data_IF_319141297821
#
_entry.id   IF_319141297821
#
_cell.length_a   1.000
_cell.length_b   1.000
_cell.length_c   1.000
_cell.angle_alpha   90.00
_cell.angle_beta   90.00
_cell.angle_gamma   90.00
#
_symmetry.space_group_name_H-M   'P 1'
#
loop_
_entity.id
_entity.type
_entity.pdbx_description
1 polymer ?
#
# COMPACT_ATOMS: atom_id res chain seq x y z
N UNK A 1 30.97 14.47 -23.21
CA UNK A 1 31.07 13.74 -21.92
C UNK A 1 30.78 13.09 -21.78
N UNK A 2 31.72 11.90 -22.25
CA UNK A 2 31.86 10.65 -21.32
C UNK A 2 31.36 9.47 -21.63
N UNK A 3 31.35 8.60 -22.29
CA UNK A 3 30.70 7.33 -23.18
C UNK A 3 31.52 6.38 -22.03
N UNK A 4 31.17 6.25 -20.65
CA UNK A 4 31.46 5.57 -19.74
C UNK A 4 29.72 4.31 -19.96
N UNK A 5 31.00 3.03 -20.42
CA UNK A 5 30.22 1.92 -20.56
C UNK A 5 29.46 2.22 -19.65
N UNK A 6 27.49 1.90 -19.88
CA UNK A 6 26.53 1.64 -19.06
C UNK A 6 26.99 0.07 -18.58
N UNK A 7 27.57 -0.03 -17.26
CA UNK A 7 27.40 -1.34 -16.99
C UNK A 7 25.87 -1.96 -16.12
N UNK A 8 25.29 -3.15 -17.14
CA UNK A 8 24.41 -3.45 -16.77
C UNK A 8 24.43 -4.70 -15.63
N UNK A 9 23.79 -4.58 -14.80
CA UNK A 9 24.01 -5.28 -13.41
C UNK A 9 22.67 -5.42 -12.70
N UNK A 10 22.56 -7.15 -12.12
CA UNK A 10 21.34 -7.35 -11.48
C UNK A 10 21.01 -6.27 -10.30
N UNK A 11 19.87 -6.28 -9.84
CA UNK A 11 19.69 -5.45 -8.98
C UNK A 11 18.59 -6.75 -7.61
N UNK A 12 19.30 -7.40 -7.26
CA UNK A 12 18.52 -8.92 -6.62
C UNK A 12 18.66 -8.33 -5.18
N UNK A 13 19.44 -6.87 -4.84
CA UNK A 13 19.02 -6.44 -3.24
C UNK A 13 17.66 -5.96 -3.16
N UNK A 14 16.95 -6.25 -1.64
CA UNK A 14 16.18 -5.21 -1.77
C UNK A 14 15.80 -3.50 -2.32
N UNK A 15 14.74 -3.20 -2.78
CA UNK A 15 14.58 -1.96 -2.87
C UNK A 15 15.30 -1.63 -4.69
N UNK A 16 16.14 -2.37 -5.08
CA UNK A 16 17.05 -2.41 -6.27
C UNK A 16 15.54 -2.14 -7.29
N UNK A 17 16.30 -0.60 -8.24
CA UNK A 17 15.40 -0.24 -9.09
C UNK A 17 15.72 -0.97 -10.43
N UNK A 18 16.56 -1.83 -10.47
CA UNK A 18 17.06 -2.15 -11.75
C UNK A 18 16.62 -4.10 -12.26
N UNK A 19 17.23 -4.80 -12.91
CA UNK A 19 16.47 -5.93 -13.09
C UNK A 19 16.88 -6.78 -11.76
N UNK A 20 16.02 -7.93 -11.11
CA UNK A 20 16.34 -8.89 -10.41
C UNK A 20 16.06 -9.98 -10.82
N UNK A 21 16.85 -10.92 -10.77
CA UNK A 21 16.42 -12.55 -11.17
C UNK A 21 17.13 -13.32 -9.83
N UNK A 22 15.97 -14.20 -9.37
CA UNK A 22 15.78 -14.85 -8.15
C UNK A 22 15.05 -16.28 -9.02
N UNK A 23 15.32 -17.05 -8.02
CA UNK A 23 14.12 -18.04 -7.97
C UNK A 23 12.79 -18.27 -7.97
N UNK A 24 11.90 -16.57 -7.34
CA UNK A 24 11.06 -16.02 -7.88
C UNK A 24 10.43 -15.59 -9.22
N UNK A 25 11.62 -15.68 -9.89
CA UNK A 25 11.66 -14.88 -11.29
C UNK A 25 12.51 -13.86 -11.39
N UNK A 26 11.80 -12.96 -12.45
CA UNK A 26 12.72 -12.01 -13.10
C UNK A 26 11.49 -11.09 -13.00
N UNK A 27 12.13 -9.66 -11.95
CA UNK A 27 11.66 -8.55 -12.33
C UNK A 27 12.23 -7.16 -12.46
N UNK A 28 11.99 -6.09 -12.64
CA UNK A 28 12.66 -4.69 -13.06
C UNK A 28 11.40 -3.70 -11.74
N UNK A 29 12.76 -3.35 -10.95
CA UNK A 29 12.31 -2.40 -10.01
C UNK A 29 11.14 -3.27 -9.42
N UNK A 30 11.40 -4.34 -8.67
CA UNK A 30 10.14 -5.24 -7.89
C UNK A 30 8.90 -5.64 -8.92
N UNK A 31 8.64 -4.92 -9.93
CA UNK A 31 7.58 -5.47 -10.71
C UNK A 31 7.81 -6.58 -11.67
N UNK A 32 6.53 -7.50 -11.70
CA UNK A 32 7.69 -9.16 -12.35
C UNK A 32 7.08 -9.00 -13.92
N UNK A 33 8.56 -9.49 -14.88
CA UNK A 33 8.57 -9.15 -15.81
C UNK A 33 7.96 -10.66 -16.71
N UNK A 34 7.84 -11.82 -15.65
CA UNK A 34 7.31 -13.45 -15.84
C UNK A 34 6.14 -13.62 -15.07
N UNK A 35 5.50 -14.55 -15.21
CA UNK A 35 4.25 -14.87 -14.52
C UNK A 35 4.61 -16.17 -14.31
N UNK A 36 3.97 -16.50 -12.95
CA UNK A 36 4.47 -18.15 -12.73
C UNK A 36 3.12 -18.90 -12.69
N UNK A 37 2.77 -19.85 -13.30
CA UNK A 37 1.52 -20.74 -13.58
C UNK A 37 1.87 -22.03 -13.70
N UNK A 38 0.95 -23.03 -13.61
CA UNK A 38 1.30 -24.48 -13.55
C UNK A 38 2.49 -25.08 -13.72
N UNK A 39 2.79 -24.72 -15.17
CA UNK A 39 3.49 -25.42 -15.54
C UNK A 39 5.04 -24.68 -15.42
N UNK A 40 5.21 -23.79 -14.43
CA UNK A 40 6.14 -22.87 -14.02
C UNK A 40 6.01 -21.37 -14.99
N UNK A 41 7.50 -20.85 -15.01
CA UNK A 41 7.23 -19.33 -15.53
C UNK A 41 6.97 -19.10 -17.12
N UNK A 42 6.30 -18.11 -17.17
CA UNK A 42 6.26 -17.94 -18.72
C UNK A 42 6.18 -16.38 -19.01
N UNK A 43 6.59 -15.85 -20.15
CA UNK A 43 6.68 -14.43 -20.10
C UNK A 43 5.00 -13.80 -20.05
N UNK A 44 5.02 -12.79 -19.84
CA UNK A 44 3.63 -11.90 -19.78
C UNK A 44 3.46 -11.96 -21.66
N UNK A 45 2.28 -11.37 -21.09
CA UNK A 45 1.84 -11.02 -22.70
C UNK A 45 2.44 -9.96 -23.27
N UNK A 46 2.72 -10.09 -24.37
CA UNK A 46 3.60 -9.17 -25.29
C UNK A 46 3.11 -7.57 -24.91
N UNK A 47 1.91 -7.24 -25.06
CA UNK A 47 1.67 -6.01 -24.91
C UNK A 47 1.56 -5.51 -23.49
N UNK A 48 1.73 -6.43 -22.18
CA UNK A 48 2.00 -6.29 -20.83
C UNK A 48 3.39 -5.81 -20.86
N UNK A 49 4.12 -6.85 -21.72
CA UNK A 49 5.32 -5.67 -21.24
C UNK A 49 6.09 -4.51 -22.14
N UNK A 50 5.13 -4.54 -22.86
CA UNK A 50 5.82 -3.23 -24.02
C UNK A 50 5.05 -2.15 -22.83
N UNK A 51 3.91 -2.07 -22.64
CA UNK A 51 3.40 -1.46 -21.94
C UNK A 51 4.59 -0.54 -20.57
N UNK A 52 4.52 -2.03 -19.52
CA UNK A 52 5.66 -1.70 -18.51
C UNK A 52 6.74 -1.14 -19.39
N UNK A 53 7.35 -1.36 -20.08
CA UNK A 53 8.75 -1.15 -20.17
C UNK A 53 8.64 0.58 -21.09
N UNK A 54 7.52 0.82 -22.04
CA UNK A 54 7.48 2.30 -22.27
C UNK A 54 6.83 3.31 -21.29
N UNK A 55 6.60 3.10 -20.43
CA UNK A 55 5.44 3.72 -18.81
C UNK A 55 7.62 3.48 -17.94
N UNK A 56 8.10 2.38 -18.10
CA UNK A 56 9.37 2.78 -17.00
C UNK A 56 10.25 3.80 -17.87
N UNK A 57 10.27 3.63 -19.16
CA UNK A 57 11.51 4.39 -19.51
C UNK A 57 11.25 5.54 -20.84
N UNK A 58 9.91 5.90 -20.71
CA UNK A 58 9.22 6.93 -21.65
C UNK A 58 10.27 7.77 -22.32
N UNK A 59 10.09 7.30 -23.46
CA UNK A 59 11.27 7.97 -24.59
C UNK A 59 12.60 7.24 -25.48
N UNK A 60 13.01 6.20 -24.04
CA UNK A 60 14.36 5.21 -24.50
C UNK A 60 13.72 4.18 -24.14
N UNK A 61 13.07 3.46 -25.26
CA UNK A 61 12.25 2.18 -24.89
C UNK A 61 13.65 1.09 -25.07
N UNK A 62 13.76 0.32 -24.69
CA UNK A 62 14.20 -0.81 -25.03
C UNK A 62 14.10 -1.63 -26.21
N UNK A 63 15.09 -2.10 -26.57
CA UNK A 63 14.90 -2.53 -28.07
C UNK A 63 13.89 -4.13 -28.08
N UNK A 64 14.22 -4.03 -29.18
CA UNK A 64 12.59 -5.55 -29.86
C UNK A 64 13.40 -6.43 -28.96
N UNK A 65 14.90 -6.97 -28.84
CA UNK A 65 15.54 -7.80 -28.15
C UNK A 65 14.72 -8.36 -27.07
N UNK A 66 13.77 -7.53 -26.11
CA UNK A 66 13.54 -7.81 -25.01
C UNK A 66 12.85 -9.06 -24.88
N UNK A 67 11.87 -9.41 -25.12
CA UNK A 67 10.49 -10.23 -25.53
C UNK A 67 11.60 -11.60 -25.84
N UNK A 68 12.24 -11.81 -26.90
CA UNK A 68 13.30 -13.43 -27.10
C UNK A 68 14.14 -13.61 -25.58
N UNK A 69 14.48 -11.99 -25.00
CA UNK A 69 15.56 -12.97 -23.86
C UNK A 69 14.60 -13.03 -22.70
N UNK A 70 13.64 -12.65 -22.62
CA UNK A 70 12.15 -13.02 -21.58
C UNK A 70 12.02 -14.48 -21.47
N UNK A 71 11.71 -15.29 -22.71
CA UNK A 71 11.18 -16.44 -23.13
C UNK A 71 12.76 -17.20 -22.52
N UNK A 72 13.84 -16.73 -23.28
CA UNK A 72 15.09 -17.87 -22.55
C UNK A 72 15.73 -17.59 -21.01
N UNK A 73 15.38 -16.65 -20.12
CA UNK A 73 14.91 -16.61 -19.07
C UNK A 73 14.36 -17.28 -18.35
N UNK A 74 13.15 -17.40 -19.03
CA UNK A 74 11.66 -18.00 -18.39
C UNK A 74 12.23 -19.57 -18.25
N UNK A 75 12.64 -20.17 -19.99
CA UNK A 75 13.02 -21.13 -19.61
C UNK A 75 14.62 -22.13 -18.93
N UNK A 76 15.39 -21.16 -18.70
CA UNK A 76 16.32 -21.19 -17.44
C UNK A 76 15.99 -21.57 -16.55
N UNK A 77 14.96 -20.52 -16.15
CA UNK A 77 14.41 -20.64 -14.31
C UNK A 77 13.28 -21.93 -14.29
N UNK A 78 12.56 -22.32 -15.21
CA UNK A 78 11.90 -23.71 -15.80
C UNK A 78 12.28 -25.24 -15.57
N UNK A 79 13.90 -25.07 -15.99
CA UNK A 79 14.85 -26.04 -16.00
C UNK A 79 15.77 -25.99 -14.35
N UNK A 80 15.04 -25.04 -13.89
CA UNK A 80 16.45 -24.68 -12.16
C UNK A 80 17.58 -24.52 -12.72
N UNK A 81 18.21 -23.87 -13.59
CA UNK A 81 19.42 -22.94 -14.04
C UNK A 81 19.57 -21.69 -13.64
N UNK A 82 19.26 -21.10 -12.34
CA UNK A 82 19.46 -19.63 -11.60
C UNK A 82 20.63 -19.22 -12.60
N UNK A 83 21.35 -19.61 -12.15
CA UNK A 83 22.85 -19.23 -13.24
C UNK A 83 22.69 -18.56 -14.66
N UNK A 84 21.96 -19.47 -15.46
CA UNK A 84 21.99 -18.68 -17.05
C UNK A 84 20.87 -18.13 -16.83
N UNK A 85 19.56 -18.62 -16.10
CA UNK A 85 18.65 -17.19 -16.00
C UNK A 85 19.21 -15.89 -15.83
N UNK A 86 20.53 -16.10 -14.30
CA UNK A 86 21.14 -14.15 -13.81
C UNK A 86 21.86 -13.90 -15.58
N UNK A 87 22.98 -14.42 -15.69
CA UNK A 87 23.30 -14.23 -16.84
C UNK A 87 22.38 -13.72 -18.10
N UNK A 88 21.54 -14.17 -18.42
CA UNK A 88 20.68 -13.70 -19.47
C UNK A 88 19.93 -12.54 -18.73
N UNK A 89 19.27 -12.36 -18.04
CA UNK A 89 18.73 -11.28 -17.44
C UNK A 89 19.95 -10.28 -17.63
N UNK A 90 20.62 -10.12 -17.46
CA UNK A 90 22.54 -9.22 -17.01
C UNK A 90 22.20 -8.58 -19.06
N UNK A 91 22.51 -9.55 -19.83
CA UNK A 91 22.12 -9.48 -21.69
C UNK A 91 21.17 -9.04 -21.85
N UNK A 92 20.05 -8.93 -21.51
CA UNK A 92 18.80 -8.01 -21.68
C UNK A 92 18.99 -6.26 -21.96
N UNK A 93 20.33 -5.85 -21.13
CA UNK A 93 20.57 -4.53 -21.22
C UNK A 93 19.65 -3.42 -20.26
N UNK A 94 18.81 -3.92 -19.95
CA UNK A 94 17.95 -2.82 -19.32
C UNK A 94 18.33 -2.00 -18.04
N UNK A 95 18.59 -0.71 -18.40
CA UNK A 95 19.20 0.47 -17.31
C UNK A 95 18.53 0.50 -15.97
N UNK A 96 19.34 0.81 -15.23
CA UNK A 96 18.26 0.86 -13.70
C UNK A 96 17.34 2.44 -13.93
N UNK A 97 16.30 2.17 -13.16
CA UNK A 97 15.27 3.00 -13.23
C UNK A 97 15.55 4.15 -11.76
N UNK A 98 15.22 5.40 -12.51
CA UNK A 98 15.29 6.60 -10.94
C UNK A 98 13.90 6.09 -10.52
N UNK A 99 13.67 6.83 -9.38
CA UNK A 99 12.03 6.36 -8.11
C UNK A 99 10.92 6.89 -9.62
N UNK A 100 11.44 7.70 -9.67
CA UNK A 100 9.72 8.12 -10.37
C UNK A 100 9.33 7.18 -12.26
N UNK A 101 10.25 6.62 -12.64
CA UNK A 101 10.27 5.83 -13.46
C UNK A 101 9.58 4.18 -12.66
N UNK A 102 10.31 4.05 -11.56
CA UNK A 102 9.65 2.53 -10.88
C UNK A 102 8.07 3.33 -10.51
N UNK A 103 7.92 4.02 -9.83
CA UNK A 103 6.35 4.37 -9.54
C UNK A 103 5.33 4.48 -10.86
N UNK A 104 5.88 4.66 -11.72
CA UNK A 104 5.70 4.89 -13.22
C UNK A 104 5.14 3.31 -13.61
N UNK A 105 6.26 2.85 -13.85
CA UNK A 105 6.23 1.63 -13.46
C UNK A 105 5.08 0.46 -12.81
N UNK A 106 5.02 1.08 -11.42
CA UNK A 106 4.31 0.07 -10.38
C UNK A 106 2.88 0.22 -10.84
N UNK A 107 2.48 1.73 -11.03
CA UNK A 107 1.48 1.98 -11.34
C UNK A 107 0.33 1.12 -12.89
N UNK A 108 1.66 1.24 -13.28
CA UNK A 108 1.24 0.68 -14.73
C UNK A 108 0.83 -1.18 -14.56
N UNK A 109 1.58 -1.53 -13.72
CA UNK A 109 1.51 -3.05 -13.48
C UNK A 109 0.09 -2.90 -12.65
N UNK A 110 -0.47 -2.64 -11.90
CA UNK A 110 -1.50 -2.17 -11.06
C UNK A 110 -2.55 -2.33 -11.71
N UNK A 111 -2.55 -1.09 -13.05
CA UNK A 111 -3.44 -0.99 -13.97
C UNK A 111 -3.63 -2.44 -14.73
N UNK A 112 -2.57 -2.81 -15.36
CA UNK A 112 -2.77 -4.47 -15.99
C UNK A 112 -3.43 -4.88 -14.81
N UNK A 113 -3.18 -5.49 -13.95
CA UNK A 113 -3.78 -6.38 -13.25
C UNK A 113 -5.34 -5.90 -13.01
N UNK A 114 -5.82 -4.89 -12.74
CA UNK A 114 -7.21 -4.27 -13.24
C UNK A 114 -7.91 -4.66 -14.03
N UNK A 115 -7.17 -5.25 -15.47
CA UNK A 115 -8.27 -5.49 -16.46
C UNK A 115 -7.36 -6.99 -16.90
N UNK A 116 -8.09 -8.01 -16.73
CA UNK A 116 -7.32 -8.80 -17.50
C UNK A 116 -8.14 -9.15 -18.88
N UNK A 117 -7.29 -8.75 -20.09
CA UNK A 117 -8.62 -9.27 -21.26
C UNK A 117 -9.01 -10.03 -21.27
N UNK A 118 -8.93 -11.15 -20.83
CA UNK A 118 -9.83 -12.36 -20.57
C UNK A 118 -11.10 -12.46 -20.23
N UNK A 119 -11.40 -11.55 -19.52
CA UNK A 119 -12.81 -11.24 -18.80
C UNK A 119 -13.97 -11.10 -19.61
N UNK A 120 -14.66 -11.96 -19.28
CA UNK A 120 -15.54 -12.39 -20.32
C UNK A 120 -16.93 -10.85 -20.28
N UNK A 121 -17.36 -10.67 -21.54
CA UNK A 121 -18.14 -9.40 -22.34
C UNK A 121 -19.24 -9.85 -22.65
N UNK A 122 -20.46 -9.18 -22.33
CA UNK A 122 -21.39 -9.08 -22.82
C UNK A 122 -21.34 -8.64 -24.54
N UNK A 123 -22.25 -9.23 -25.47
CA UNK A 123 -22.13 -8.87 -26.69
C UNK A 123 -22.16 -7.28 -26.78
N UNK A 124 -22.07 -6.25 -25.98
CA UNK A 124 -22.35 -4.82 -25.86
C UNK A 124 -20.45 -4.45 -25.80
N UNK A 125 -20.07 -5.12 -25.24
CA UNK A 125 -18.11 -5.16 -24.50
C UNK A 125 -17.98 -4.67 -23.44
N UNK A 126 -19.42 -4.67 -22.11
CA UNK A 126 -19.28 -3.83 -21.23
C UNK A 126 -19.04 -5.33 -20.49
N UNK A 127 -18.51 -5.26 -19.28
CA UNK A 127 -17.74 -6.25 -18.02
C UNK A 127 -18.85 -6.88 -17.68
N UNK A 128 -18.65 -8.46 -17.51
CA UNK A 128 -19.73 -9.45 -16.41
C UNK A 128 -19.04 -10.00 -15.72
N UNK A 129 -20.02 -10.20 -14.72
CA UNK A 129 -19.32 -10.61 -13.35
C UNK A 129 -19.98 -12.59 -13.69
N UNK A 130 -20.89 -12.86 -14.69
CA UNK A 130 -21.39 -14.10 -14.77
C UNK A 130 -20.57 -14.93 -15.68
N UNK A 131 -19.15 -15.91 -15.16
CA UNK A 131 -19.07 -17.39 -15.11
C UNK A 131 -20.47 -17.90 -14.79
N UNK A 132 -20.84 -18.85 -16.40
CA UNK A 132 -22.18 -19.25 -16.62
C UNK A 132 -22.56 -19.89 -14.81
N UNK A 133 -23.58 -19.88 -14.83
CA UNK A 133 -24.49 -21.02 -14.04
C UNK A 133 -25.86 -20.91 -15.19
N UNK A 134 -26.04 -21.81 -16.00
CA UNK A 134 -27.72 -22.23 -16.38
C UNK A 134 -28.98 -21.51 -15.68
N UNK A 135 -29.77 -21.00 -16.55
CA UNK A 135 -30.97 -20.72 -16.06
C UNK A 135 -31.54 -21.60 -16.02
N UNK A 136 -33.07 -21.36 -14.24
CA UNK A 136 -34.27 -21.85 -14.99
C UNK A 136 -35.25 -20.61 -14.48
N UNK A 137 -36.05 -20.34 -15.26
CA UNK A 137 -37.65 -19.85 -15.31
C UNK A 137 -37.92 -19.36 -13.93
N UNK A 138 -38.49 -18.10 -14.18
CA UNK A 138 -39.76 -17.24 -13.40
C UNK A 138 -40.89 -17.99 -13.01
N UNK A 139 -40.92 -17.06 -12.14
CA UNK A 139 -42.13 -18.33 -11.12
C UNK A 139 -42.46 -17.45 -9.28
N UNK A 140 -43.31 -16.27 -9.46
CA UNK A 140 -43.66 -16.35 -7.28
C UNK A 140 -43.10 -15.40 -6.57
N UNK A 141 -43.27 -14.64 -6.33
CA UNK A 141 -43.42 -13.62 -5.54
C UNK A 141 -43.28 -14.26 -3.81
N UNK A 142 -42.51 -13.90 -3.09
CA UNK A 142 -42.65 -14.08 -1.54
C UNK A 142 -41.83 -12.58 -1.28
N UNK A 143 -43.21 -11.74 -0.61
CA UNK A 143 -42.05 -10.52 0.12
C UNK A 143 -41.34 -11.40 1.53
N UNK A 144 -39.92 -11.75 1.28
CA UNK A 144 -39.65 -12.14 2.91
C UNK A 144 -38.54 -10.64 2.78
N UNK A 145 -38.52 -10.44 3.90
CA UNK A 145 -37.17 -8.93 4.30
C UNK A 145 -36.14 -9.61 4.87
N UNK A 146 -35.16 -10.25 3.70
CA UNK A 146 -34.28 -10.69 4.18
C UNK A 146 -32.74 -10.01 3.34
N UNK A 147 -32.31 -8.59 3.88
CA UNK A 147 -31.87 -8.32 3.54
C UNK A 147 -30.35 -8.38 4.70
N UNK A 148 -30.00 -9.66 4.56
CA UNK A 148 -28.82 -9.89 5.28
C UNK A 148 -27.74 -9.84 4.63
N UNK A 149 -27.26 -8.75 4.28
CA UNK A 149 -25.93 -8.17 3.48
C UNK A 149 -25.05 -7.19 3.94
N UNK A 150 -24.18 -7.66 4.49
CA UNK A 150 -22.73 -7.18 5.32
C UNK A 150 -23.22 -6.18 5.52
N UNK A 151 -22.97 -5.67 7.12
CA UNK A 151 -22.82 -4.40 7.76
C UNK A 151 -21.50 -3.99 7.34
N UNK A 152 -21.13 -2.83 7.04
CA UNK A 152 -20.48 -1.90 7.07
C UNK A 152 -19.37 -1.81 8.33
N UNK A 153 -18.11 -2.45 8.05
CA UNK A 153 -17.04 -2.12 9.00
C UNK A 153 -16.88 -0.45 9.64
N UNK A 154 -16.94 -0.43 10.57
CA UNK A 154 -17.15 0.89 11.05
C UNK A 154 -15.72 1.88 11.63
N UNK A 155 -15.12 2.48 10.05
CA UNK A 155 -14.01 3.39 11.01
C UNK A 155 -14.76 4.30 11.91
N UNK A 156 -13.77 5.63 12.82
CA UNK A 156 -14.63 6.37 13.01
C UNK A 156 -13.86 7.46 13.80
N UNK A 157 -13.75 9.03 13.83
CA UNK A 157 -13.41 10.01 14.13
C UNK A 157 -13.17 9.96 15.46
N UNK A 158 -11.52 10.01 16.16
CA UNK A 158 -11.24 9.78 17.15
C UNK A 158 -11.54 11.58 18.31
N UNK A 159 -12.45 11.74 18.94
CA UNK A 159 -12.65 13.06 20.25
C UNK A 159 -11.04 13.34 20.96
N UNK A 160 -10.74 14.39 20.46
CA UNK A 160 -9.53 14.82 21.16
C UNK A 160 -9.97 16.20 22.11
N UNK A 161 -9.84 15.76 23.51
CA UNK A 161 -10.16 17.75 24.10
C UNK A 161 -8.99 18.19 24.28
N UNK A 162 -8.46 19.06 24.15
CA UNK A 162 -7.38 20.21 24.63
C UNK A 162 -6.84 20.14 26.05
N UNK A 163 -7.99 19.65 26.72
CA UNK A 163 -7.06 19.73 28.50
C UNK A 163 -6.41 17.93 28.53
N UNK A 164 -6.79 16.91 27.48
CA UNK A 164 -6.22 15.50 27.61
C UNK A 164 -4.95 15.60 26.55
N UNK A 165 -4.74 16.53 25.91
CA UNK A 165 -3.12 16.78 24.91
C UNK A 165 -2.38 16.91 25.71
N UNK A 166 -1.06 15.78 26.06
CA UNK A 166 -0.22 15.97 26.44
C UNK A 166 1.26 17.23 25.95
N UNK A 167 2.02 18.10 26.49
CA UNK A 167 2.65 18.63 25.98
C UNK A 167 3.55 18.70 25.09
N UNK A 168 4.17 19.58 23.75
CA UNK A 168 4.72 19.28 22.52
C UNK A 168 6.13 18.11 22.73
N UNK A 169 6.79 18.45 23.77
CA UNK A 169 7.90 17.53 24.43
C UNK A 169 7.54 16.46 24.51
N UNK A 170 6.32 16.28 25.84
CA UNK A 170 5.79 14.85 26.12
C UNK A 170 5.11 13.81 25.70
N UNK A 171 4.25 14.91 24.07
CA UNK A 171 3.73 14.16 23.13
C UNK A 171 5.21 13.61 22.21
N UNK A 172 6.16 14.04 22.10
CA UNK A 172 7.39 13.66 21.42
C UNK A 172 8.14 12.50 22.05
N UNK A 173 7.87 12.51 22.88
CA UNK A 173 9.15 11.62 23.95
C UNK A 173 7.92 10.28 24.07
N UNK A 174 6.53 10.14 24.01
CA UNK A 174 5.71 9.37 24.29
C UNK A 174 5.93 8.75 22.65
N UNK A 175 5.67 9.45 21.17
CA UNK A 175 5.87 8.99 19.96
C UNK A 175 7.29 8.10 20.03
N UNK A 176 8.23 8.47 20.71
CA UNK A 176 9.62 7.62 20.45
C UNK A 176 9.74 6.82 21.27
N UNK A 177 9.14 6.73 21.95
CA UNK A 177 9.00 5.17 23.22
C UNK A 177 7.98 4.38 22.53
N UNK A 178 6.72 4.61 21.49
CA UNK A 178 5.92 3.59 21.16
C UNK A 178 6.39 2.92 19.94
N UNK A 179 6.92 4.03 19.48
CA UNK A 179 7.93 3.56 17.86
C UNK A 179 8.71 2.83 18.49
N UNK A 180 9.88 2.81 19.41
CA UNK A 180 11.14 1.93 19.16
C UNK A 180 10.38 0.91 20.20
N UNK A 181 9.12 0.33 20.61
CA UNK A 181 9.00 -0.14 21.06
C UNK A 181 7.90 -1.47 20.22
N UNK A 182 7.81 -1.04 18.90
CA UNK A 182 6.96 -1.71 18.01
C UNK A 182 8.35 -2.18 17.15
N UNK A 183 9.42 -1.33 16.82
CA UNK A 183 10.24 -2.09 16.36
C UNK A 183 10.93 -3.21 17.09
N UNK A 184 11.16 -3.05 18.86
CA UNK A 184 11.35 -4.30 19.31
C UNK A 184 10.83 -5.70 19.45
N UNK A 185 9.38 -5.09 19.17
CA UNK A 185 8.52 -6.36 18.51
C UNK A 185 8.72 -6.64 17.22
N UNK A 186 9.14 -6.31 16.36
CA UNK A 186 9.53 -6.66 15.06
C UNK A 186 7.73 -6.13 14.24
N UNK A 187 7.45 -5.61 14.56
CA UNK A 187 6.11 -4.68 13.83
C UNK A 187 6.50 -3.67 13.07
N UNK A 188 7.80 -3.06 13.32
CA UNK A 188 8.13 -2.03 12.34
C UNK A 188 9.33 -2.56 12.04
N UNK A 189 9.88 -1.76 10.84
CA UNK A 189 11.71 -1.95 10.59
C UNK A 189 11.90 -1.34 11.47
N UNK A 190 13.03 -2.34 12.44
CA UNK A 190 14.45 -1.40 13.24
C UNK A 190 14.98 -0.39 11.84
N UNK A 191 15.09 0.79 12.33
CA UNK A 191 15.83 1.97 11.65
C UNK A 191 17.71 1.09 11.04
N UNK A 192 17.71 0.36 11.00
CA UNK A 192 19.02 -0.32 10.70
C UNK A 192 19.26 -0.04 9.13
N UNK A 193 20.46 0.22 9.13
CA UNK A 193 20.74 1.17 7.51
C UNK A 193 21.15 0.12 6.92
N UNK A 194 20.61 -1.00 6.80
CA UNK A 194 20.71 -2.47 5.97
C UNK A 194 20.17 -2.59 5.00
N UNK A 195 20.23 -2.60 3.72
CA UNK A 195 19.98 -2.75 2.18
C UNK A 195 18.97 -1.93 1.69
N UNK A 196 19.64 -0.62 1.57
CA UNK A 196 19.31 0.23 0.79
C UNK A 196 17.07 1.38 0.31
N UNK A 197 16.73 0.53 0.99
CA UNK A 197 15.42 0.83 1.62
C UNK A 197 15.48 2.01 2.51
N UNK A 198 14.73 2.98 2.04
CA UNK A 198 14.60 4.43 2.78
C UNK A 198 13.44 3.62 3.84
N UNK A 199 14.09 3.38 5.44
CA UNK A 199 12.97 2.81 6.29
C UNK A 199 11.72 3.91 6.03
N UNK A 200 10.53 3.22 6.37
CA UNK A 200 9.38 3.90 6.56
C UNK A 200 9.57 5.19 7.72
N UNK A 201 9.50 6.21 7.19
CA UNK A 201 9.57 7.72 7.89
C UNK A 201 8.64 7.74 8.55
N UNK A 202 8.69 7.07 9.36
CA UNK A 202 7.43 8.05 10.81
C UNK A 202 7.87 9.43 11.22
N UNK A 203 7.91 10.59 11.17
CA UNK A 203 8.16 11.70 11.54
C UNK A 203 7.04 12.16 12.37
N UNK A 204 7.59 12.59 13.80
CA UNK A 204 6.65 12.92 15.05
C UNK A 204 6.69 14.37 14.54
N UNK A 205 5.52 15.40 14.59
CA UNK A 205 4.98 16.30 14.22
C UNK A 205 4.33 17.15 15.19
N UNK A 206 4.88 17.94 16.11
CA UNK A 206 4.72 18.91 17.08
C UNK A 206 3.34 19.39 17.32
N UNK A 207 2.56 19.36 16.10
CA UNK A 207 1.63 20.14 15.80
C UNK A 207 0.10 19.56 15.74
N UNK A 208 -0.64 20.36 15.35
CA UNK A 208 -2.36 19.35 15.49
C UNK A 208 -2.61 19.39 13.94
N UNK A 209 -2.69 18.29 13.21
CA UNK A 209 -3.13 18.03 11.72
C UNK A 209 -4.41 18.36 11.53
N UNK A 210 -5.04 19.05 10.33
CA UNK A 210 -6.17 19.07 9.71
C UNK A 210 -5.63 18.45 8.35
N UNK A 211 -6.68 17.63 7.86
CA UNK A 211 -6.69 16.62 6.37
C UNK A 211 -7.55 16.85 5.81
N UNK A 212 -7.72 17.93 4.73
CA UNK A 212 -8.54 18.46 3.74
C UNK A 212 -8.57 17.24 2.78
N UNK A 213 -10.26 17.14 1.93
CA UNK A 213 -10.55 16.50 1.24
C UNK A 213 -9.58 16.82 0.18
N UNK A 214 -8.93 15.34 -0.31
CA UNK A 214 -7.62 15.06 -1.32
C UNK A 214 -6.51 16.39 -1.81
N UNK A 215 -5.62 16.42 -0.23
CA UNK A 215 -5.42 17.32 0.33
C UNK A 215 -4.24 16.56 1.25
N UNK A 216 -3.06 16.98 1.44
CA UNK A 216 -2.16 16.77 2.78
C UNK A 216 -2.98 17.25 3.38
N UNK A 217 -2.32 16.59 4.95
CA UNK A 217 -2.31 16.85 6.04
C UNK A 217 -1.59 18.20 6.43
N UNK A 218 -1.97 19.04 6.50
CA UNK A 218 -2.02 20.66 6.69
C UNK A 218 -1.14 20.56 8.85
N UNK A 219 -0.27 21.19 9.27
CA UNK A 219 0.15 21.47 10.52
C UNK A 219 -0.18 22.46 10.92
N UNK A 220 -0.58 22.96 12.39
CA UNK A 220 -1.11 23.84 13.20
C UNK A 220 -0.48 23.83 14.60
N UNK A 221 -0.47 25.18 15.00
CA UNK A 221 0.17 25.39 16.50
C UNK A 221 -0.66 25.34 17.32
N UNK A 222 -2.27 25.11 17.14
CA UNK A 222 -3.08 25.60 18.14
C UNK A 222 -4.11 24.14 17.60
N UNK A 223 -5.08 23.44 18.67
CA UNK A 223 -6.15 22.66 18.01
C UNK A 223 -6.83 23.50 17.69
N UNK A 224 -7.50 24.62 18.26
CA UNK A 224 -8.21 25.31 17.79
C UNK A 224 -8.36 25.84 16.43
N UNK A 225 -6.72 26.10 16.04
CA UNK A 225 -7.02 26.70 14.51
C UNK A 225 -6.89 25.08 13.73
N UNK A 226 -6.27 24.24 13.96
CA UNK A 226 -6.54 23.12 13.20
C UNK A 226 -8.62 22.87 13.05
N UNK A 227 -8.90 23.06 14.13
CA UNK A 227 -10.16 22.28 14.16
C UNK A 227 -11.02 23.85 13.40
N UNK A 228 -10.65 25.02 13.12
CA UNK A 228 -11.52 26.11 11.98
C UNK A 228 -10.50 25.22 10.34
N UNK A 229 -9.86 25.27 10.61
CA UNK A 229 -9.07 24.82 9.28
C UNK A 229 -10.03 23.47 8.37
N UNK A 230 -10.25 22.76 9.60
CA UNK A 230 -11.46 21.71 8.82
C UNK A 230 -12.70 21.85 9.22
N UNK A 231 -12.97 22.81 9.69
CA UNK A 231 -14.64 23.15 9.50
C UNK A 231 -14.57 23.65 8.47
N UNK A 232 -13.71 25.24 7.97
CA UNK A 232 -13.86 25.52 6.98
C UNK A 232 -14.27 25.16 5.55
N UNK A 233 -13.05 24.05 5.30
CA UNK A 233 -12.57 23.45 4.27
C UNK A 233 -13.23 21.98 4.54
N UNK A 234 -14.61 21.62 5.09
CA UNK A 234 -14.56 19.89 5.28
C UNK A 234 -13.87 19.27 5.51
N UNK A 235 -12.81 19.30 6.24
CA UNK A 235 -12.03 18.19 6.91
C UNK A 235 -11.76 17.25 8.04
N UNK A 236 -10.92 17.02 8.31
CA UNK A 236 -10.89 16.28 9.94
C UNK A 236 -9.29 16.37 10.56
N UNK A 237 -9.93 16.30 11.71
CA UNK A 237 -8.94 16.37 12.53
C UNK A 237 -7.98 15.03 12.55
N UNK A 238 -6.78 14.73 12.55
CA UNK A 238 -6.17 13.57 12.30
C UNK A 238 -5.16 13.22 12.73
N UNK A 239 -4.58 12.21 13.52
CA UNK A 239 -3.68 11.84 14.46
C UNK A 239 -2.83 11.41 13.62
N UNK A 240 -2.21 10.86 12.11
CA UNK A 240 -1.47 10.83 11.19
C UNK A 240 -2.02 10.91 10.07
N UNK A 241 -0.91 10.83 8.93
CA UNK A 241 -0.83 11.08 7.41
C UNK A 241 -0.13 10.48 6.78
N UNK A 242 -0.35 9.43 5.65
CA UNK A 242 0.64 8.58 4.96
C UNK A 242 0.62 9.27 3.92
N UNK A 243 1.95 9.80 3.12
CA UNK A 243 2.20 9.44 1.56
C UNK A 243 3.31 8.58 1.18
N UNK A 244 2.60 8.05 0.38
CA UNK A 244 3.75 6.44 0.01
C UNK A 244 4.54 5.59 1.28
N UNK A 245 5.69 6.28 1.15
CA UNK A 245 6.33 5.44 2.31
C UNK A 245 6.45 6.34 3.31
N UNK A 246 5.78 7.41 3.40
CA UNK A 246 6.33 8.86 4.18
C UNK A 246 5.28 8.63 5.30
N UNK A 247 5.19 8.77 6.76
CA UNK A 247 4.13 8.97 7.71
C UNK A 247 4.83 10.10 8.38
N UNK A 248 3.36 10.98 8.41
CA UNK A 248 3.41 11.78 10.02
C UNK A 248 2.40 11.51 11.07
N UNK A 249 3.14 11.84 11.97
CA UNK A 249 2.47 11.25 13.07
C UNK A 249 1.84 12.72 14.24
N UNK A 250 0.92 13.09 14.26
CA UNK A 250 0.63 14.57 14.59
C UNK A 250 0.47 13.98 16.05
N UNK A 251 0.34 16.13 17.07
CA UNK A 251 0.58 15.63 18.83
C UNK A 251 -0.96 15.06 19.21
N UNK A 252 -2.00 15.42 17.98
CA UNK A 252 -3.56 14.73 18.16
C UNK A 252 -3.36 13.43 18.54
N UNK A 253 -2.36 12.05 18.23
CA UNK A 253 -2.17 10.93 19.02
C UNK A 253 -1.94 10.75 19.94
N UNK A 254 -1.36 12.05 21.06
CA UNK A 254 -1.07 11.70 22.07
C UNK A 254 -2.01 12.09 23.80
N UNK A 255 -3.38 11.77 22.99
CA UNK A 255 -4.63 12.41 23.95
C UNK A 255 -5.34 10.71 23.96
N UNK A 256 -5.53 10.86 25.17
CA UNK A 256 -6.44 10.08 25.23
C UNK A 256 -8.36 9.59 24.38
N UNK A 257 -8.80 8.69 23.85
CA UNK A 257 -9.87 8.81 22.91
C UNK A 257 -10.55 8.15 23.00
N UNK A 258 -11.47 7.31 22.31
CA UNK A 258 -12.25 6.68 21.90
C UNK A 258 -12.35 6.06 20.30
N UNK A 259 -11.25 4.67 20.82
CA UNK A 259 -10.90 3.76 19.35
C UNK A 259 -12.40 2.97 19.10
N UNK A 260 -13.13 3.01 17.93
CA UNK A 260 -13.69 1.69 17.61
C UNK A 260 -13.13 0.56 17.62
N UNK A 261 -13.98 -0.30 18.40
CA UNK A 261 -13.53 -1.78 18.40
C UNK A 261 -12.27 -1.65 19.60
N UNK A 262 -11.70 -1.35 19.82
CA UNK A 262 -11.19 -1.03 21.06
C UNK A 262 -11.71 -0.25 22.26
N UNK A 263 -12.82 0.52 22.29
CA UNK A 263 -12.64 1.30 23.37
C UNK A 263 -12.44 2.60 23.76
N UNK A 264 -12.28 2.91 25.30
CA UNK A 264 -11.34 3.87 25.55
C UNK A 264 -10.03 3.38 25.43
N UNK A 265 -9.43 4.44 25.32
CA UNK A 265 -7.95 4.46 25.12
C UNK A 265 -7.00 5.12 26.29
N UNK A 266 -5.71 5.16 26.31
CA UNK A 266 -5.07 5.84 27.24
C UNK A 266 -4.00 6.73 26.10
N UNK A 267 -3.68 7.87 26.27
CA UNK A 267 -2.23 8.27 25.51
C UNK A 267 -1.66 7.39 24.34
N UNK A 268 -1.03 6.33 25.38
CA UNK A 268 0.06 4.71 24.97
C UNK A 268 -0.61 4.40 24.29
N UNK A 269 -1.86 3.94 24.01
CA UNK A 269 -2.65 3.42 23.20
C UNK A 269 -3.04 3.73 21.68
N UNK A 270 -3.34 5.43 21.99
CA UNK A 270 -3.71 6.10 20.82
C UNK A 270 -2.80 6.29 19.98
N UNK A 271 -1.63 6.65 20.73
CA UNK A 271 -0.23 6.72 20.34
C UNK A 271 0.30 5.53 18.88
N UNK A 272 0.05 4.64 19.75
CA UNK A 272 -0.03 3.27 19.10
C UNK A 272 -0.25 2.96 17.75
N UNK A 273 -1.86 3.11 18.16
CA UNK A 273 -2.72 2.80 17.54
C UNK A 273 -2.31 3.53 15.91
N UNK A 274 -2.50 4.59 16.52
CA UNK A 274 -2.06 5.94 15.27
C UNK A 274 -0.62 5.66 14.16
N UNK A 275 0.50 4.91 15.16
CA UNK A 275 2.09 4.71 14.36
C UNK A 275 1.33 3.19 13.68
N UNK A 276 0.01 2.44 13.93
CA UNK A 276 0.14 0.81 13.30
C UNK A 276 -0.68 1.16 12.03
N UNK A 277 -1.91 2.69 12.54
CA UNK A 277 -2.85 3.08 11.39
C UNK A 277 -2.07 3.30 9.98
N UNK A 278 -0.89 3.68 10.22
CA UNK A 278 -0.17 4.72 9.46
C UNK A 278 0.39 3.68 8.46
N UNK A 279 1.18 2.70 9.71
CA UNK A 279 1.94 1.77 8.66
C UNK A 279 1.03 0.38 8.18
N UNK A 280 -0.16 0.30 8.17
CA UNK A 280 -0.98 -0.44 7.42
C UNK A 280 -1.11 -0.05 6.54
N UNK A 281 -1.41 1.32 5.99
CA UNK A 281 -1.21 2.26 4.67
C UNK A 281 -0.54 2.38 4.13
N UNK A 282 0.92 1.87 4.91
CA UNK A 282 2.61 1.59 3.94
C UNK A 282 2.31 0.15 3.73
N UNK A 283 2.09 -0.61 4.27
CA UNK A 283 2.42 -2.26 4.14
C UNK A 283 1.16 -2.40 2.86
N UNK A 284 -0.23 -1.63 2.94
CA UNK A 284 -1.20 -1.82 1.90
C UNK A 284 -0.64 -1.40 0.64
N UNK A 285 0.21 -0.86 0.09
CA UNK A 285 1.01 -0.11 -0.73
C UNK A 285 0.26 1.11 -0.96
N UNK A 286 -0.99 1.72 -0.35
CA UNK A 286 -1.66 2.74 -0.55
C UNK A 286 -3.36 2.10 -1.18
N UNK A 287 -3.39 0.79 -0.89
CA UNK A 287 -4.14 -0.12 -1.43
C UNK A 287 -6.01 0.05 -0.68
N UNK A 288 -5.70 0.95 0.25
CA UNK A 288 -6.72 1.38 1.64
C UNK A 288 -7.49 2.39 0.43
N UNK A 289 -8.51 1.55 -0.74
CA UNK A 289 -8.49 1.85 -1.96
C UNK A 289 -9.65 3.33 -1.61
N UNK A 290 -10.49 2.93 -0.15
CA UNK A 290 -11.32 4.09 -0.04
C UNK A 290 -11.60 4.40 1.37
N UNK A 291 -11.75 3.90 2.37
CA UNK A 291 -11.82 3.78 3.33
C UNK A 291 -10.47 3.19 4.13
N UNK A 292 -10.45 4.45 5.47
CA UNK A 292 -9.50 4.09 6.69
C UNK A 292 -9.46 2.94 7.42
N UNK A 293 -10.86 1.87 7.18
CA UNK A 293 -10.84 0.90 7.76
C UNK A 293 -10.22 -0.47 8.03
N UNK A 294 -9.18 -0.38 6.57
CA UNK A 294 -8.21 -1.91 5.98
C UNK A 294 -6.96 -1.46 7.31
N UNK A 295 -6.91 0.24 7.61
CA UNK A 295 -5.55 0.45 8.12
C UNK A 295 -5.71 0.62 10.29
N UNK A 296 -7.18 1.00 10.22
CA UNK A 296 -7.90 0.40 11.83
C UNK A 296 -7.74 -0.99 11.61
N UNK A 297 -8.37 -1.79 10.78
CA UNK A 297 -8.26 -3.55 11.33
C UNK A 297 -7.20 -3.80 11.45
N UNK A 298 -6.03 -3.59 10.30
CA UNK A 298 -4.44 -3.52 10.80
C UNK A 298 -3.83 -3.06 12.26
N UNK A 299 -4.70 -2.06 12.74
CA UNK A 299 -3.56 -1.14 13.80
C UNK A 299 -4.57 -2.09 15.11
N UNK A 300 -5.93 -2.40 15.49
CA UNK A 300 -6.97 -3.52 16.09
C UNK A 300 -6.10 -4.59 16.30
N UNK A 301 -5.80 -5.66 15.45
CA UNK A 301 -5.37 -6.57 15.25
C UNK A 301 -4.29 -6.98 15.53
N UNK A 302 -3.06 -5.91 15.60
CA UNK A 302 -1.42 -5.70 16.21
C UNK A 302 -1.29 -5.26 17.26
N UNK A 303 -2.91 -4.42 17.99
CA UNK A 303 -3.04 -4.34 19.65
C UNK A 303 -3.47 -5.87 20.32
N UNK A 304 -3.70 -6.78 19.53
CA UNK A 304 -4.14 -7.54 20.52
C UNK A 304 -5.87 -7.90 20.78
N UNK A 305 -6.53 -7.07 20.04
CA UNK A 305 -7.80 -7.23 20.48
C UNK A 305 -8.46 -8.25 19.32
N UNK A 306 -9.31 -8.92 20.26
CA UNK A 306 -9.78 -10.23 19.37
C UNK A 306 -11.00 -9.86 18.91
N UNK A 307 -11.06 -10.50 17.48
CA UNK A 307 -12.04 -10.45 16.92
C UNK A 307 -13.61 -11.51 17.94
N UNK A 308 -13.75 -10.44 18.58
CA UNK A 308 -15.23 -11.46 19.37
C UNK A 308 -16.02 -10.64 19.20
N UNK A 309 -17.12 -12.09 17.97
CA UNK A 309 -18.12 -11.84 17.26
C UNK A 309 -18.70 -10.59 17.39
N UNK A 310 -18.43 -9.29 16.44
CA UNK A 310 -19.14 -7.96 16.22
C UNK A 310 -20.40 -7.85 15.57
N UNK A 311 -21.29 -8.86 16.27
CA UNK A 311 -22.38 -8.45 15.38
C UNK A 311 -23.40 -7.41 16.90
N UNK A 312 -23.00 -6.30 16.18
CA UNK A 312 -24.74 -5.47 16.84
C UNK A 312 -24.61 -4.31 17.36
N UNK A 313 -23.47 -3.60 17.02
CA UNK A 313 -23.12 -2.35 17.52
C UNK A 313 -22.69 -1.57 16.24
N UNK A 314 -23.76 -0.41 15.91
CA UNK A 314 -23.45 0.51 14.89
C UNK A 314 -23.60 2.22 15.30
N UNK A 315 -22.43 2.25 15.34
CA UNK A 315 -22.30 4.26 15.42
C UNK A 315 -21.15 4.31 14.26
N UNK A 316 -21.63 5.39 13.57
CA UNK A 316 -20.87 6.27 12.64
C UNK A 316 -19.69 7.59 13.23
N UNK A 317 -18.62 7.10 12.45
CA UNK A 317 -17.91 8.53 11.80
C UNK A 317 -16.62 8.17 11.57
N UNK A 318 -15.14 8.86 10.81
CA UNK A 318 -13.87 8.70 10.34
C UNK A 318 -12.64 9.42 10.51
N UNK A 319 -11.92 8.60 10.45
CA UNK A 319 -10.43 8.78 10.31
C UNK A 319 -9.99 9.65 9.37
#
# INVERSE_FOLDING_TARGET
MDGWQRRYRLSNGPGGLGISCTAEGLALAGVPLLAKGVGGFHVRSAAAVETLLKRAYAGAEPGAAVLPGLTKIADALNRGDLAQAMIRAVHLRLPELDWDAAVRLARANDNLAKYSPDQPRDCDGCWTDSGGAAKPQAGFALRTNTQAQAAPHACGVLRVEEKDLLPPVKAKELFDKEYKKLQDEGLLPTQGFLAGKIPPNFEFVPQFGSLRPRDRALPFPTLKEAQKDADEHNGIIVGGYTKGNYSQIFRTAAAPTYIPGFGKSTPEQTMRFAILHEWGHQQQGGQCKEVECCADSYALKHMGVKNEDNEGHKAHIIL
#
